data_IF_793146679021
#
_entry.id   IF_793146679021
#
_cell.length_a   1.000
_cell.length_b   1.000
_cell.length_c   1.000
_cell.angle_alpha   90.00
_cell.angle_beta   90.00
_cell.angle_gamma   90.00
#
_symmetry.space_group_name_H-M   'P 1'
#
loop_
_entity.id
_entity.type
_entity.pdbx_description
1 polymer ?
#
# COMPACT_ATOMS: atom_id res chain seq x y z
N UNK A 1 14.29 15.58 -23.69
CA UNK A 1 14.70 14.81 -23.44
C UNK A 1 13.54 15.03 -22.01
N UNK A 2 12.37 14.18 -22.06
CA UNK A 2 11.63 13.93 -20.75
C UNK A 2 12.19 12.88 -19.94
N UNK A 3 12.91 13.59 -19.12
CA UNK A 3 13.51 13.00 -17.34
C UNK A 3 12.36 12.77 -16.79
N UNK A 4 12.32 10.96 -17.13
CA UNK A 4 11.49 10.26 -16.23
C UNK A 4 11.86 10.38 -14.58
N UNK A 5 10.68 10.38 -13.78
CA UNK A 5 10.94 10.30 -12.17
C UNK A 5 10.68 8.80 -12.01
N UNK A 6 10.78 8.23 -10.45
CA UNK A 6 10.84 7.27 -10.25
C UNK A 6 9.59 7.35 -9.63
N UNK A 7 8.81 6.18 -9.19
CA UNK A 7 8.04 5.50 -7.83
C UNK A 7 8.15 4.85 -6.94
N UNK A 8 8.00 5.16 -5.85
CA UNK A 8 8.50 4.70 -4.47
C UNK A 8 7.15 3.73 -3.72
N UNK A 9 6.88 2.38 -3.96
CA UNK A 9 6.27 2.14 -3.10
C UNK A 9 6.61 1.17 -2.33
N UNK A 10 5.48 1.74 -1.06
CA UNK A 10 6.20 1.46 0.15
C UNK A 10 5.01 1.09 1.24
N UNK A 11 5.20 -0.13 2.21
CA UNK A 11 4.20 0.30 3.19
C UNK A 11 4.39 1.53 4.62
N UNK A 12 5.24 2.08 4.09
CA UNK A 12 5.75 3.50 5.61
C UNK A 12 4.64 4.63 4.97
N UNK A 13 4.13 4.65 6.50
CA UNK A 13 2.37 5.42 6.31
C UNK A 13 2.70 7.18 6.52
N UNK A 14 4.83 6.78 7.51
CA UNK A 14 4.94 8.53 7.92
C UNK A 14 5.55 9.10 7.03
N UNK A 15 6.30 8.22 6.59
CA UNK A 15 6.82 8.87 4.94
C UNK A 15 6.38 10.15 4.65
N UNK A 16 5.51 10.54 4.69
CA UNK A 16 4.81 11.92 4.22
C UNK A 16 5.24 13.05 4.77
N UNK A 17 5.34 12.51 6.26
CA UNK A 17 5.78 13.96 7.83
C UNK A 17 7.12 13.90 7.81
N UNK A 18 7.65 12.63 7.61
CA UNK A 18 9.48 12.55 7.94
C UNK A 18 10.31 13.06 6.39
N UNK A 19 9.73 13.21 5.39
CA UNK A 19 10.35 13.48 4.68
C UNK A 19 9.89 14.87 3.83
N UNK A 20 10.82 16.10 3.27
CA UNK A 20 10.23 17.07 2.68
C UNK A 20 10.32 16.80 0.70
N UNK A 21 9.56 15.77 0.57
CA UNK A 21 9.16 15.39 -0.74
C UNK A 21 8.93 16.48 -1.83
N UNK A 22 8.70 17.75 -1.34
CA UNK A 22 8.29 18.78 -2.03
C UNK A 22 10.30 19.03 -3.23
N UNK A 23 10.91 18.98 -2.49
CA UNK A 23 11.96 18.94 -2.90
C UNK A 23 13.27 17.63 -3.75
N UNK A 24 12.03 16.21 -3.70
CA UNK A 24 12.37 15.13 -4.51
C UNK A 24 11.96 14.89 -5.48
N UNK A 25 12.22 14.56 -6.59
CA UNK A 25 11.66 14.65 -8.01
C UNK A 25 10.98 12.88 -8.08
N UNK A 26 10.71 12.26 -6.84
CA UNK A 26 9.85 11.06 -6.79
C UNK A 26 8.63 10.58 -6.98
N UNK A 27 8.11 10.55 -7.05
CA UNK A 27 6.34 9.97 -6.63
C UNK A 27 6.31 8.83 -5.55
N UNK A 28 5.60 8.60 -4.61
CA UNK A 28 5.44 8.12 -3.35
C UNK A 28 4.37 7.78 -3.68
N UNK A 29 3.93 5.91 -3.29
CA UNK A 29 2.62 5.42 -3.05
C UNK A 29 2.76 4.44 -1.63
N UNK A 30 2.18 4.34 -0.72
CA UNK A 30 2.08 3.96 0.90
C UNK A 30 1.22 3.25 0.86
N UNK A 31 1.60 1.94 0.91
CA UNK A 31 0.19 1.02 1.22
C UNK A 31 -0.09 0.90 3.00
N UNK A 32 -1.23 0.55 3.19
CA UNK A 32 -1.80 0.88 4.14
C UNK A 32 -1.62 -0.75 5.02
N UNK A 33 -1.20 -1.67 3.89
CA UNK A 33 -0.73 -3.35 4.69
C UNK A 33 -0.19 -3.48 4.02
N UNK A 34 1.15 -4.47 4.33
CA UNK A 34 2.51 -5.00 2.78
C UNK A 34 2.14 -6.64 2.98
N UNK A 35 0.88 -7.57 3.76
CA UNK A 35 0.84 -8.68 3.73
C UNK A 35 0.75 -8.77 1.88
N UNK A 36 1.05 -9.65 1.41
CA UNK A 36 0.92 -10.10 0.30
C UNK A 36 -0.52 -10.53 0.21
N UNK A 37 -1.18 -11.40 0.96
CA UNK A 37 -2.98 -11.58 0.21
C UNK A 37 -3.51 -10.30 0.29
N UNK A 38 -3.87 -9.54 1.00
CA UNK A 38 -4.07 -7.93 1.42
C UNK A 38 -3.41 -6.89 -0.23
N UNK A 39 -2.28 -7.06 -0.82
CA UNK A 39 -1.54 -6.49 -1.68
C UNK A 39 -2.30 -7.17 -3.13
N UNK A 40 -2.08 -7.99 -3.12
CA UNK A 40 -3.20 -8.82 -4.50
C UNK A 40 -4.74 -8.37 -4.51
N UNK A 41 -4.99 -8.67 -3.34
CA UNK A 41 -6.72 -7.94 -3.24
C UNK A 41 -6.63 -6.99 -3.78
N UNK A 42 -5.70 -5.75 -3.55
CA UNK A 42 -6.06 -4.42 -3.91
C UNK A 42 -4.97 -3.93 -5.15
N UNK A 43 -4.82 -4.94 -6.26
CA UNK A 43 -3.45 -4.61 -7.29
C UNK A 43 -4.27 -4.01 -7.89
N UNK A 44 -5.12 -3.40 -8.31
CA UNK A 44 -5.70 -2.55 -9.10
C UNK A 44 -5.97 -0.87 -8.94
N UNK A 45 -5.54 -0.64 -7.38
CA UNK A 45 -5.82 0.47 -7.02
C UNK A 45 -4.49 0.67 -6.78
N UNK A 46 -2.99 0.04 -6.77
CA UNK A 46 -1.95 0.03 -6.52
C UNK A 46 -1.81 0.65 -7.74
N UNK A 47 -2.37 0.20 -9.34
CA UNK A 47 -1.68 0.31 -10.65
C UNK A 47 -2.34 1.70 -10.74
N UNK A 48 -3.53 2.08 -10.07
CA UNK A 48 -4.23 2.66 -10.85
C UNK A 48 -3.41 4.16 -10.02
N UNK A 49 -2.50 4.13 -8.65
CA UNK A 49 -1.99 5.05 -8.26
C UNK A 49 -0.76 5.02 -8.41
N UNK A 50 -0.09 4.20 -9.40
CA UNK A 50 1.17 4.11 -10.04
C UNK A 50 1.04 5.15 -10.95
N UNK A 51 0.06 4.46 -11.69
CA UNK A 51 -0.35 5.46 -13.60
C UNK A 51 -0.56 6.53 -13.34
N UNK A 52 -1.24 6.81 -12.48
CA UNK A 52 -1.53 8.09 -12.42
C UNK A 52 -0.86 8.87 -11.47
N UNK A 53 0.46 8.46 -10.86
CA UNK A 53 1.64 9.06 -9.98
C UNK A 53 2.14 10.31 -11.08
N UNK A 54 2.45 11.60 -10.41
CA UNK A 54 3.28 12.44 -10.79
C UNK A 54 4.47 13.57 -9.68
N UNK A 55 6.10 13.23 -10.50
CA UNK A 55 6.88 14.33 -9.78
C UNK A 55 6.81 14.72 -8.31
N UNK A 56 7.32 14.34 -7.26
CA UNK A 56 7.00 14.75 -6.06
C UNK A 56 5.39 14.24 -5.39
N UNK A 57 4.38 13.53 -5.81
CA UNK A 57 3.57 13.31 -5.32
C UNK A 57 2.88 12.19 -4.55
N UNK A 58 2.51 12.47 -3.68
CA UNK A 58 2.05 11.18 -2.52
C UNK A 58 0.35 10.87 -2.55
N UNK A 59 0.78 9.31 -2.68
CA UNK A 59 -0.99 9.07 -2.76
C UNK A 59 -0.62 7.66 -1.95
N UNK A 60 -1.75 7.45 -0.45
CA UNK A 60 -2.05 6.44 -0.02
C UNK A 60 -3.04 5.64 -0.51
N UNK A 61 -2.73 3.71 -0.84
CA UNK A 61 -3.71 2.99 -0.60
C UNK A 61 -3.86 2.39 -0.03
N UNK A 62 -5.56 2.04 0.60
CA UNK A 62 -6.13 1.64 1.47
C UNK A 62 -5.78 -0.20 1.16
N UNK A 63 -4.73 -0.82 1.56
CA UNK A 63 -4.77 -2.37 1.41
C UNK A 63 -6.01 -3.33 2.06
N UNK A 64 -6.37 -2.86 3.10
CA UNK A 64 -7.63 -3.10 3.95
C UNK A 64 -6.49 -4.24 5.22
N UNK A 65 -7.24 -4.86 5.95
CA UNK A 65 -6.85 -5.41 7.18
C UNK A 65 -6.82 -6.81 7.45
N UNK A 66 -5.87 -7.18 7.84
CA UNK A 66 -5.83 -8.77 7.69
C UNK A 66 -6.73 -9.49 8.65
N UNK A 67 -7.74 -10.25 8.90
CA UNK A 67 -8.23 -11.07 9.83
C UNK A 67 -7.70 -12.22 9.90
N UNK A 68 -7.40 -12.38 10.64
CA UNK A 68 -7.14 -13.81 11.56
C UNK A 68 -8.29 -14.63 12.12
N UNK A 69 -9.39 -14.33 11.50
CA UNK A 69 -10.22 -15.47 11.89
C UNK A 69 -10.11 -16.99 11.58
N UNK A 70 -9.31 -17.43 12.63
CA UNK A 70 -9.43 -19.05 12.64
C UNK A 70 -10.87 -19.18 13.50
N UNK A 71 -11.20 -20.43 12.39
CA UNK A 71 -12.97 -20.66 12.85
C UNK A 71 -12.59 -21.23 13.87
N UNK A 72 -13.53 -21.16 14.93
CA UNK A 72 -13.74 -21.92 15.93
C UNK A 72 -13.61 -23.21 15.74
N UNK A 73 -12.69 -23.70 16.85
CA UNK A 73 -12.74 -25.34 16.24
C UNK A 73 -14.56 -25.76 16.67
N UNK A 74 -15.03 -26.97 16.03
CA UNK A 74 -15.59 -27.59 16.34
C UNK A 74 -15.94 -27.55 18.20
N UNK A 75 -17.18 -27.60 18.71
CA UNK A 75 -17.11 -28.17 19.95
C UNK A 75 -17.25 -29.53 19.86
N UNK A 76 -16.16 -29.91 21.21
CA UNK A 76 -16.00 -31.78 21.35
C UNK A 76 -17.48 -32.21 21.26
N UNK A 77 -17.67 -32.89 20.71
CA UNK A 77 -18.98 -33.90 20.41
C UNK A 77 -19.65 -34.03 21.60
N UNK A 78 -20.83 -33.87 22.22
CA UNK A 78 -21.86 -33.94 23.22
C UNK A 78 -22.03 -35.75 22.95
N UNK A 79 -21.39 -36.55 23.29
CA UNK A 79 -21.77 -37.97 22.70
C UNK A 79 -21.18 -38.35 24.08
#
# INVERSE_FOLDING_TARGET
MIAGFDVLVTGDKTIQYEQNLAEWPIAIVSLSAVEWPLIVSQLGEIIDAVDSAMPGSFTSVDCGSFSRRRPKPPAPGLG
#
